data_IF_392601838305
#
_entry.id   IF_392601838305
#
_cell.length_a   1.000
_cell.length_b   1.000
_cell.length_c   1.000
_cell.angle_alpha   90.00
_cell.angle_beta   90.00
_cell.angle_gamma   90.00
#
_symmetry.space_group_name_H-M   'P 1'
#
loop_
_entity.id
_entity.type
_entity.pdbx_description
1 polymer ?
#
# COMPACT_ATOMS: atom_id res chain seq x y z
N UNK A 1 -10.86 1.79 -3.99
CA UNK A 1 -9.22 1.76 -3.65
C UNK A 1 -8.82 1.52 -5.05
N UNK A 2 -7.22 2.04 -5.37
CA UNK A 2 -7.00 2.31 -6.54
C UNK A 2 -5.78 1.54 -6.91
N UNK A 3 -5.54 0.81 -7.69
CA UNK A 3 -3.83 0.11 -8.25
C UNK A 3 -2.74 0.94 -9.31
N UNK A 4 -1.79 0.90 -8.67
CA UNK A 4 -1.19 1.75 -9.83
C UNK A 4 -0.12 1.12 -10.54
N UNK A 5 -0.23 0.64 -11.26
CA UNK A 5 1.26 0.25 -12.30
C UNK A 5 2.03 1.19 -12.53
N UNK A 6 3.83 1.22 -12.06
CA UNK A 6 4.65 1.93 -12.59
C UNK A 6 5.18 1.28 -13.46
N UNK A 7 6.11 1.69 -14.85
CA UNK A 7 6.52 1.06 -15.83
C UNK A 7 8.40 1.85 -14.82
N UNK A 8 8.45 2.65 -14.40
CA UNK A 8 9.98 3.19 -14.04
C UNK A 8 10.42 2.13 -13.21
N UNK A 9 11.54 2.18 -13.20
CA UNK A 9 12.60 1.20 -12.94
C UNK A 9 13.18 2.32 -11.33
N UNK A 10 13.02 3.18 -11.10
CA UNK A 10 13.23 4.20 -9.93
C UNK A 10 12.16 5.16 -9.24
N UNK A 11 11.34 5.31 -8.66
CA UNK A 11 10.31 6.02 -8.18
C UNK A 11 10.96 7.05 -7.51
N UNK A 12 10.24 8.44 -8.06
CA UNK A 12 10.26 9.41 -7.52
C UNK A 12 9.47 10.13 -6.90
N UNK A 13 9.82 11.53 -6.44
CA UNK A 13 8.80 12.43 -6.00
C UNK A 13 7.78 13.27 -6.95
N UNK A 14 7.92 12.96 -8.01
CA UNK A 14 7.21 13.89 -9.02
C UNK A 14 6.35 12.88 -9.60
N UNK A 15 6.34 11.53 -9.61
CA UNK A 15 5.50 10.17 -9.76
C UNK A 15 4.31 10.21 -8.46
N UNK A 16 4.94 10.70 -7.31
CA UNK A 16 3.79 10.20 -5.89
C UNK A 16 3.21 11.58 -6.18
N UNK A 17 3.56 13.01 -6.31
CA UNK A 17 2.51 14.16 -6.36
C UNK A 17 1.71 13.96 -7.55
N UNK A 18 1.95 13.33 -8.88
CA UNK A 18 0.78 12.93 -9.99
C UNK A 18 -0.33 12.30 -9.21
N UNK A 19 0.52 11.32 -8.81
CA UNK A 19 -0.57 9.92 -8.21
C UNK A 19 -1.61 10.45 -7.18
N UNK A 20 -0.93 11.33 -6.54
CA UNK A 20 -1.69 12.06 -5.31
C UNK A 20 -2.64 12.69 -5.77
N UNK A 21 -2.20 13.91 -7.22
CA UNK A 21 -3.63 14.64 -8.04
C UNK A 21 -4.75 13.61 -8.55
N UNK A 22 -4.18 12.58 -9.10
CA UNK A 22 -5.05 11.77 -9.50
C UNK A 22 -6.20 11.31 -8.56
N UNK A 23 -5.32 10.89 -7.64
CA UNK A 23 -6.34 10.19 -6.14
C UNK A 23 -7.58 11.41 -5.52
N UNK A 24 -7.05 12.66 -5.77
CA UNK A 24 -7.70 13.85 -5.45
C UNK A 24 -8.70 14.22 -6.40
N UNK A 25 -8.47 14.29 -7.71
CA UNK A 25 -9.46 14.01 -8.50
C UNK A 25 -10.36 13.28 -8.95
N UNK A 26 -10.23 11.82 -8.70
CA UNK A 26 -10.98 11.00 -7.87
C UNK A 26 -11.45 10.62 -7.01
N UNK A 27 -11.32 10.94 -5.99
CA UNK A 27 -12.29 11.08 -4.48
C UNK A 27 -11.66 10.13 -4.16
N UNK A 28 -10.30 9.56 -4.15
CA UNK A 28 -9.66 7.99 -3.75
C UNK A 28 -8.98 8.48 -2.81
N UNK A 29 -9.24 7.63 -1.30
CA UNK A 29 -8.53 7.96 -0.57
C UNK A 29 -7.54 6.89 -0.29
N UNK A 30 -7.65 5.33 -0.98
CA UNK A 30 -6.91 4.48 -0.73
C UNK A 30 -6.51 3.64 -1.88
N UNK A 31 -4.96 3.69 -2.38
CA UNK A 31 -4.04 3.09 -3.20
C UNK A 31 -3.33 2.31 -2.68
N UNK A 32 -2.63 1.47 -3.87
CA UNK A 32 -1.86 0.83 -3.92
C UNK A 32 -1.33 1.37 -5.48
N UNK A 33 0.59 0.71 -5.21
CA UNK A 33 1.54 1.27 -6.14
C UNK A 33 2.24 0.27 -6.40
N UNK A 34 2.59 -0.43 -7.50
CA UNK A 34 3.49 -1.71 -7.72
C UNK A 34 4.16 -1.04 -8.74
N UNK A 35 5.81 -1.34 -8.29
CA UNK A 35 6.88 -0.59 -8.74
C UNK A 35 7.85 -2.17 -8.72
N UNK A 36 8.86 -1.36 -10.18
CA UNK A 36 9.60 -2.53 -10.29
C UNK A 36 10.63 -2.89 -9.80
N UNK A 37 11.71 -1.74 -9.73
CA UNK A 37 12.85 -2.01 -8.30
C UNK A 37 12.85 -1.15 -7.06
N UNK A 38 13.00 -0.07 -7.04
CA UNK A 38 13.61 1.28 -5.83
C UNK A 38 12.78 2.65 -6.03
N UNK A 39 12.30 3.15 -5.00
CA UNK A 39 11.87 4.07 -4.57
C UNK A 39 12.98 5.18 -4.27
N UNK A 40 13.41 6.34 -4.14
CA UNK A 40 13.78 7.33 -3.59
C UNK A 40 13.13 7.46 -2.32
N UNK A 41 14.55 7.90 -1.16
CA UNK A 41 14.09 8.36 0.36
C UNK A 41 13.12 8.89 0.19
N UNK A 42 13.15 10.77 -0.82
CA UNK A 42 12.44 11.03 -0.40
C UNK A 42 10.92 10.77 -0.75
N UNK A 43 10.78 9.94 -2.13
CA UNK A 43 9.31 9.57 -2.33
C UNK A 43 8.87 8.72 -1.09
N UNK A 44 9.52 7.95 -0.52
CA UNK A 44 8.91 7.18 0.82
C UNK A 44 9.03 8.06 1.71
N UNK A 45 9.27 9.29 1.78
CA UNK A 45 9.08 10.22 2.82
C UNK A 45 7.60 10.48 2.63
N UNK A 46 7.55 11.49 1.24
CA UNK A 46 6.28 11.73 0.95
C UNK A 46 5.22 10.83 0.93
N UNK A 47 5.47 9.83 1.10
CA UNK A 47 4.24 8.89 0.81
C UNK A 47 4.20 8.50 2.40
N UNK A 48 4.86 8.52 3.33
CA UNK A 48 4.74 8.60 4.51
C UNK A 48 3.81 9.85 4.91
N UNK A 49 3.84 11.21 4.90
CA UNK A 49 3.73 12.50 5.02
C UNK A 49 2.07 12.81 4.22
N UNK A 50 1.39 11.73 3.38
CA UNK A 50 0.44 11.71 3.12
C UNK A 50 -0.67 11.18 4.25
N UNK A 51 -0.10 10.30 5.28
CA UNK A 51 -1.35 9.87 6.02
C UNK A 51 -1.65 10.76 7.15
N UNK A 52 -2.46 10.95 7.65
CA UNK A 52 -3.75 9.52 7.55
C UNK A 52 -4.81 9.72 6.74
N UNK A 53 -4.76 11.10 5.84
CA UNK A 53 -6.16 11.33 5.35
C UNK A 53 -5.38 10.43 3.50
N UNK A 54 -4.62 10.15 3.12
CA UNK A 54 -4.35 9.43 1.83
C UNK A 54 -3.65 7.60 2.24
N UNK A 55 -4.01 7.00 2.51
CA UNK A 55 -3.11 5.78 2.41
C UNK A 55 -2.95 5.30 1.07
N UNK A 56 -1.14 5.44 0.95
CA UNK A 56 -0.76 4.75 -0.14
C UNK A 56 0.44 4.18 -0.12
N UNK A 57 0.09 3.01 -0.54
CA UNK A 57 0.80 1.66 0.21
C UNK A 57 1.83 1.35 -1.20
N UNK A 58 2.66 0.70 -1.31
CA UNK A 58 3.16 0.52 -2.38
C UNK A 58 4.18 -1.37 -2.08
N UNK A 59 4.02 -2.26 -3.29
CA UNK A 59 4.65 -3.07 -3.20
C UNK A 59 5.44 -3.04 -4.72
N UNK A 60 6.38 -3.76 -4.57
CA UNK A 60 7.85 -4.88 -5.79
C UNK A 60 6.65 -5.95 -6.55
N UNK A 61 7.01 -5.36 -7.78
CA UNK A 61 6.61 -6.20 -8.88
C UNK A 61 6.94 -7.84 -8.57
N UNK A 62 8.14 -7.86 -8.14
CA UNK A 62 8.60 -9.68 -7.45
C UNK A 62 8.10 -10.33 -6.15
N UNK A 63 7.54 -8.97 -5.48
CA UNK A 63 7.22 -9.15 -4.35
C UNK A 63 5.14 -10.07 -4.49
N UNK A 64 4.76 -9.77 -5.57
CA UNK A 64 3.40 -10.21 -6.33
C UNK A 64 3.15 -10.84 -7.20
N UNK A 65 4.91 -11.60 -7.80
CA UNK A 65 4.37 -12.79 -8.95
C UNK A 65 3.38 -14.00 -8.15
N UNK A 66 3.85 -14.53 -6.97
CA UNK A 66 3.38 -15.22 -5.98
C UNK A 66 2.61 -15.02 -5.05
N UNK A 67 1.21 -15.50 -4.87
CA UNK A 67 0.28 -15.11 -3.26
C UNK A 67 0.87 -15.77 -2.28
N UNK A 68 1.84 -15.47 -1.54
CA UNK A 68 2.40 -16.33 -0.53
C UNK A 68 1.10 -16.71 1.02
N UNK A 69 0.10 -16.25 0.41
CA UNK A 69 -1.27 -17.02 1.31
C UNK A 69 -1.88 -18.11 0.92
N UNK A 70 -1.36 -18.52 -0.37
CA UNK A 70 -1.91 -20.02 -0.71
C UNK A 70 -0.53 -20.69 -0.54
N UNK A 71 0.41 -20.54 0.00
CA UNK A 71 1.58 -21.34 0.68
C UNK A 71 1.18 -22.35 2.06
N UNK A 72 1.59 -23.78 1.47
CA UNK A 72 1.08 -25.11 3.16
C UNK A 72 1.34 -24.09 4.34
N UNK A 73 2.85 -23.56 4.50
CA UNK A 73 2.75 -22.88 5.75
C UNK A 73 2.99 -21.78 5.96
N UNK A 74 1.76 -21.22 5.59
CA UNK A 74 1.27 -19.60 5.91
C UNK A 74 -0.42 -20.16 6.02
N UNK A 75 -0.74 -20.17 7.21
CA UNK A 75 -2.36 -20.33 7.99
C UNK A 75 -2.96 -19.22 7.53
N UNK A 76 -4.33 -19.06 7.99
CA UNK A 76 -5.50 -18.53 7.45
C UNK A 76 -5.30 -17.01 8.70
N UNK A 77 -4.90 -16.04 8.34
CA UNK A 77 -5.09 -14.76 9.03
C UNK A 77 -6.58 -13.94 8.62
N UNK A 78 -7.16 -13.80 10.14
CA UNK A 78 -8.23 -13.04 10.05
C UNK A 78 -8.23 -12.08 10.78
N UNK A 79 -9.15 -11.01 10.08
CA UNK A 79 -9.02 -9.39 10.98
C UNK A 79 -9.52 -9.31 11.91
N UNK A 80 -9.41 -8.93 13.05
CA UNK A 80 -10.25 -8.90 14.02
C UNK A 80 -10.91 -7.21 14.07
N UNK A 81 -12.40 -7.35 14.40
CA UNK A 81 -12.88 -6.30 14.15
C UNK A 81 -12.56 -5.47 16.17
N UNK A 82 -12.90 -4.41 16.06
CA UNK A 82 -12.26 -3.68 17.22
C UNK A 82 -13.43 -4.15 18.88
N UNK A 83 -14.49 -4.58 18.24
CA UNK A 83 -15.38 -5.79 19.21
C UNK A 83 -15.20 -6.68 19.64
N UNK A 84 -14.26 -7.52 18.68
CA UNK A 84 -13.63 -9.15 18.90
C UNK A 84 -12.04 -8.61 19.66
N UNK A 85 -11.70 -7.62 19.30
CA UNK A 85 -10.48 -7.45 19.99
C UNK A 85 -10.02 -7.40 21.83
N UNK A 86 -11.70 -6.10 22.13
CA UNK A 86 -12.48 -6.11 23.15
C UNK A 86 -12.44 -7.32 23.88
N UNK A 87 -13.40 -7.69 23.18
CA UNK A 87 -13.68 -9.25 24.06
C UNK A 87 -12.26 -9.69 24.60
N UNK A 88 -11.21 -10.02 23.45
CA UNK A 88 -9.77 -11.11 23.62
C UNK A 88 -9.22 -10.43 24.77
N UNK A 89 -9.50 -9.48 24.38
CA UNK A 89 -8.39 -8.27 25.95
C UNK A 89 -9.16 -8.71 27.29
N UNK A 90 -10.10 -8.60 27.43
CA UNK A 90 -10.89 -9.24 28.45
C UNK A 90 -11.11 -10.38 28.75
N UNK A 91 -10.64 -11.30 28.72
CA UNK A 91 -10.04 -12.47 28.99
C UNK A 91 -9.18 -13.11 29.53
#
# INVERSE_FOLDING_TARGET
MFVFFLDEDKVGIKEIRTLRRQMLEKNVFKAIMVIKNTMTSQAKQSVADMAPKYILEYFRDLELIVNITDHELVPEHVLLKPEEQAELLNR
#
